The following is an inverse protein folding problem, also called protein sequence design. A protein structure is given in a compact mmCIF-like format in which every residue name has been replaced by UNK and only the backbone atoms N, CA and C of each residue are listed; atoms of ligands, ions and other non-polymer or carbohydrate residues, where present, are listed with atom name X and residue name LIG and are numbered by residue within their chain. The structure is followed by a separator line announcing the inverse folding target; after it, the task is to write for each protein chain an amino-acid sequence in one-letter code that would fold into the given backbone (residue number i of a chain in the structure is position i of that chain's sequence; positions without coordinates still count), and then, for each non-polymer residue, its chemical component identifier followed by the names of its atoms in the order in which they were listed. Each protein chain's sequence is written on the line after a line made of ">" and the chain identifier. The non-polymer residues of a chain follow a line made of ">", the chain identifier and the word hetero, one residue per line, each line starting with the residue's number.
data_IF_053979172956
#
_entry.id   IF_053979172956
#
_cell.length_a   1.000
_cell.length_b   1.000
_cell.length_c   1.000
_cell.angle_alpha   90.00
_cell.angle_beta   90.00
_cell.angle_gamma   90.00
#
_symmetry.space_group_name_H-M   'P 1'
#
loop_
_entity.id
_entity.type
_entity.pdbx_description
1 polymer ?
#
# COMPACT_ATOMS: atom_id res chain seq x y z
N UNK A 1 -10.43 16.26 38.40
CA UNK A 1 -10.21 17.06 37.16
C UNK A 1 -9.60 16.64 35.83
N UNK A 2 -10.00 16.74 34.91
CA UNK A 2 -10.07 15.85 33.70
C UNK A 2 -8.29 16.65 33.28
N UNK A 3 -7.49 15.69 33.01
CA UNK A 3 -6.29 16.37 32.28
C UNK A 3 -6.49 16.28 30.69
N UNK A 4 -6.90 17.72 30.54
CA UNK A 4 -6.71 17.73 28.95
C UNK A 4 -6.02 16.98 28.08
N UNK A 5 -5.89 15.97 27.60
CA UNK A 5 -4.98 15.44 26.51
C UNK A 5 -4.56 16.59 25.63
N UNK A 6 -3.10 17.55 24.78
CA UNK A 6 -2.96 17.82 24.04
C UNK A 6 -3.60 17.56 22.79
N UNK A 7 -4.68 18.32 21.93
CA UNK A 7 -5.07 17.71 20.98
C UNK A 7 -4.28 17.64 19.57
N UNK A 8 -2.88 17.67 19.42
CA UNK A 8 -2.63 18.17 18.20
C UNK A 8 -0.95 17.70 17.92
N UNK A 9 -0.09 16.76 18.75
CA UNK A 9 0.50 16.05 18.01
C UNK A 9 0.56 14.75 17.81
N UNK A 10 0.13 14.59 17.21
CA UNK A 10 0.52 13.17 15.78
C UNK A 10 1.80 12.94 15.90
N UNK A 11 2.62 12.19 16.32
CA UNK A 11 4.16 12.04 16.21
C UNK A 11 4.41 12.02 15.09
N UNK A 12 3.44 11.69 13.51
CA UNK A 12 4.00 12.04 12.40
C UNK A 12 2.88 12.54 11.58
N UNK A 13 3.33 13.37 10.86
CA UNK A 13 1.98 14.42 9.64
C UNK A 13 1.24 12.83 9.14
N UNK A 14 0.32 13.41 8.22
CA UNK A 14 -0.21 12.30 7.49
C UNK A 14 0.55 11.66 6.01
N UNK A 15 1.11 13.01 5.50
CA UNK A 15 2.59 12.65 4.35
C UNK A 15 3.54 11.93 4.96
N UNK A 16 4.04 12.02 6.27
CA UNK A 16 5.19 10.96 6.94
C UNK A 16 4.93 9.61 7.00
N UNK A 17 3.54 9.44 7.67
CA UNK A 17 3.08 8.20 7.94
C UNK A 17 3.07 7.36 5.89
N UNK A 18 2.21 7.95 4.90
CA UNK A 18 2.00 7.85 3.78
C UNK A 18 3.40 7.42 2.89
N UNK A 19 4.56 8.37 3.35
CA UNK A 19 5.95 8.01 2.92
C UNK A 19 6.75 6.67 3.32
N UNK A 20 6.09 6.57 5.30
CA UNK A 20 6.75 5.40 5.62
C UNK A 20 6.11 4.06 4.74
N UNK A 21 4.80 4.02 4.43
CA UNK A 21 4.16 3.02 4.14
C UNK A 21 4.56 2.87 2.54
N UNK A 22 5.01 3.86 2.04
CA UNK A 22 5.14 3.95 -0.13
C UNK A 22 6.55 2.67 0.11
N UNK A 23 7.26 2.01 1.17
CA UNK A 23 8.23 0.85 1.14
C UNK A 23 7.47 -0.46 1.18
N UNK A 24 6.36 -0.87 1.67
CA UNK A 24 5.57 -1.55 1.61
C UNK A 24 5.22 -2.44 0.22
N UNK A 25 5.54 -3.71 -0.22
CA UNK A 25 6.08 -4.45 -1.30
C UNK A 25 4.47 -4.72 -1.99
N UNK A 26 4.25 -4.00 -3.33
CA UNK A 26 3.25 -4.48 -4.11
C UNK A 26 3.49 -5.09 -5.14
N UNK A 27 2.65 -6.02 -5.79
CA UNK A 27 3.02 -6.35 -6.93
C UNK A 27 2.33 -6.00 -8.09
N UNK A 28 3.25 -5.83 -9.26
CA UNK A 28 3.06 -5.19 -10.91
C UNK A 28 2.97 -6.12 -11.83
N UNK A 29 2.03 -5.95 -12.75
CA UNK A 29 1.95 -6.23 -14.09
C UNK A 29 2.98 -5.26 -14.96
N UNK A 30 3.88 -5.37 -15.34
CA UNK A 30 4.49 -4.41 -16.31
C UNK A 30 4.09 -4.63 -17.63
N UNK A 31 3.98 -3.79 -18.28
CA UNK A 31 3.74 -3.51 -19.92
C UNK A 31 4.68 -3.39 -20.91
N UNK A 32 6.38 -2.72 -20.24
CA UNK A 32 7.08 -3.02 -20.91
C UNK A 32 7.97 -4.14 -20.80
N UNK A 33 9.15 -4.01 -21.18
CA UNK A 33 10.71 -4.76 -21.14
C UNK A 33 11.56 -3.95 -20.77
N UNK A 34 12.25 -3.87 -19.35
CA UNK A 34 13.32 -3.03 -19.08
C UNK A 34 14.44 -3.88 -18.17
N UNK A 35 15.59 -2.99 -18.20
CA UNK A 35 16.33 -3.96 -17.11
C UNK A 35 16.47 -3.74 -16.03
N UNK A 36 17.04 -4.19 -14.93
CA UNK A 36 16.71 -4.31 -13.58
C UNK A 36 17.22 -3.04 -13.34
N UNK A 37 16.88 -2.17 -12.41
CA UNK A 37 17.31 -0.79 -11.63
C UNK A 37 17.68 -1.52 -10.31
N UNK A 38 19.16 -0.75 -10.53
CA UNK A 38 19.87 -1.44 -9.53
C UNK A 38 20.09 0.37 -8.58
N UNK A 39 19.10 -0.06 -7.67
CA UNK A 39 19.15 1.43 -6.40
C UNK A 39 19.35 1.20 -5.06
N UNK A 40 20.10 2.29 -4.42
CA UNK A 40 20.50 2.29 -3.14
C UNK A 40 20.15 1.09 -1.80
N UNK A 41 19.10 1.01 -2.41
CA UNK A 41 18.08 0.00 -1.62
C UNK A 41 17.32 -1.41 -1.66
N UNK A 42 18.65 -1.41 -2.97
CA UNK A 42 18.10 -2.88 -3.39
C UNK A 42 17.91 -3.05 -4.97
N UNK A 43 17.64 -3.98 -5.60
CA UNK A 43 17.57 -4.55 -6.95
C UNK A 43 16.06 -4.42 -7.65
N UNK A 44 15.77 -4.51 -8.67
CA UNK A 44 14.26 -4.46 -9.01
C UNK A 44 14.03 -4.53 -10.55
N UNK A 45 13.37 -6.11 -10.45
CA UNK A 45 12.97 -6.23 -11.97
C UNK A 45 14.43 -6.91 -12.34
N UNK A 46 14.77 -7.85 -13.77
CA UNK A 46 14.33 -7.44 -14.76
C UNK A 46 13.06 -7.14 -15.13
N UNK A 47 11.96 -6.48 -15.80
CA UNK A 47 11.02 -6.51 -15.84
C UNK A 47 10.53 -6.71 -17.49
N UNK A 48 9.54 -7.54 -17.40
CA UNK A 48 8.89 -8.16 -18.30
C UNK A 48 7.47 -7.99 -18.99
N UNK A 49 7.35 -8.19 -19.96
CA UNK A 49 5.50 -7.35 -20.01
C UNK A 49 4.48 -8.73 -19.58
N UNK A 50 3.74 -8.53 -19.17
CA UNK A 50 2.48 -9.61 -18.75
C UNK A 50 3.77 -10.34 -17.72
N UNK A 51 4.58 -10.50 -16.91
CA UNK A 51 5.25 -11.10 -15.97
C UNK A 51 5.14 -10.21 -14.88
N UNK A 52 3.90 -10.90 -13.56
CA UNK A 52 3.81 -10.12 -12.44
C UNK A 52 5.52 -10.51 -11.76
N UNK A 53 5.72 -8.53 -11.24
CA UNK A 53 6.87 -8.40 -10.21
C UNK A 53 6.74 -7.82 -9.02
N UNK A 54 7.44 -8.07 -8.02
CA UNK A 54 7.13 -7.45 -7.03
C UNK A 54 8.31 -6.04 -6.60
N UNK A 55 7.66 -5.33 -6.13
CA UNK A 55 8.50 -3.80 -6.03
C UNK A 55 7.96 -3.24 -4.83
N UNK A 56 8.47 -2.08 -4.64
CA UNK A 56 8.18 -0.90 -3.48
C UNK A 56 6.96 -0.06 -4.22
N UNK A 57 6.06 0.58 -3.26
CA UNK A 57 4.45 1.10 -3.36
C UNK A 57 5.39 2.63 -4.22
N UNK A 58 6.05 3.40 -3.74
CA UNK A 58 6.78 4.17 -4.35
C UNK A 58 7.36 3.65 -5.93
N UNK A 59 7.64 2.72 -6.25
CA UNK A 59 8.04 2.66 -7.04
C UNK A 59 6.64 2.04 -8.15
N UNK A 60 5.79 1.20 -7.82
CA UNK A 60 5.10 0.85 -8.63
C UNK A 60 4.28 2.10 -8.98
N UNK A 61 4.15 2.81 -8.21
CA UNK A 61 3.06 4.35 -8.30
C UNK A 61 3.75 5.06 -9.27
N UNK A 62 5.08 5.27 -9.17
CA UNK A 62 6.22 5.92 -10.36
C UNK A 62 5.87 5.17 -11.78
N UNK A 63 5.96 3.87 -11.61
CA UNK A 63 5.93 3.34 -13.30
C UNK A 63 4.41 3.46 -13.55
N UNK A 64 3.18 3.17 -12.73
CA UNK A 64 2.31 3.15 -13.33
C UNK A 64 1.92 4.67 -13.55
N UNK A 65 2.41 5.68 -13.44
CA UNK A 65 1.89 7.17 -13.26
C UNK A 65 2.56 7.91 -15.08
N UNK A 66 3.44 6.49 -15.16
CA UNK A 66 4.54 6.81 -16.63
C UNK A 66 3.82 5.71 -17.54
N UNK A 67 2.29 4.92 -17.22
CA UNK A 67 1.85 4.24 -17.83
C UNK A 67 2.95 2.71 -18.25
N UNK A 68 3.82 2.39 -17.42
CA UNK A 68 4.60 1.32 -17.31
C UNK A 68 4.19 -0.09 -17.13
N UNK A 69 3.30 -0.08 -15.78
CA UNK A 69 2.71 -1.06 -15.59
C UNK A 69 1.20 -0.69 -15.18
N UNK A 70 0.71 -2.12 -14.96
CA UNK A 70 -0.74 -2.26 -13.91
C UNK A 70 -0.45 -2.41 -12.51
N UNK A 71 -0.66 -2.20 -11.64
CA UNK A 71 -0.85 -2.87 -10.33
C UNK A 71 -1.63 -3.24 -9.69
N UNK A 72 -1.45 -4.39 -9.05
CA UNK A 72 -2.50 -5.83 -8.99
C UNK A 72 -2.59 -5.27 -7.45
N UNK A 73 -4.34 -5.08 -7.45
CA UNK A 73 -5.05 -5.12 -5.82
C UNK A 73 -4.16 -5.83 -5.37
N UNK A 74 -3.94 -5.86 -3.99
CA UNK A 74 -3.32 -6.72 -2.61
C UNK A 74 -5.11 -7.60 -2.44
N UNK A 75 -4.63 -8.71 -1.73
CA UNK A 75 -5.27 -9.61 -1.81
C UNK A 75 -6.64 -9.48 -0.79
N UNK A 76 -6.25 -8.68 0.44
CA UNK A 76 -6.91 -8.13 1.37
C UNK A 76 -8.00 -6.94 0.85
N UNK A 77 -7.87 -6.66 -0.52
CA UNK A 77 -8.15 -5.33 -1.04
C UNK A 77 -9.57 -5.60 -1.45
N UNK A 78 -9.93 -7.09 -1.60
CA UNK A 78 -11.25 -7.78 -2.10
C UNK A 78 -12.54 -7.49 -1.62
N UNK A 79 -13.89 -6.66 -2.05
CA UNK A 79 -15.05 -6.71 -1.49
C UNK A 79 -15.63 -7.74 -0.73
N UNK A 80 -15.30 -8.89 -0.79
CA UNK A 80 -15.12 -10.23 -0.32
C UNK A 80 -14.54 -9.61 0.98
N UNK A 81 -13.52 -10.31 1.08
CA UNK A 81 -12.38 -10.03 2.18
C UNK A 81 -12.92 -8.78 3.37
N UNK A 82 -13.24 -7.69 2.16
CA UNK A 82 -13.13 -6.44 2.99
C UNK A 82 -14.49 -6.30 4.44
N UNK A 83 -15.87 -7.16 3.25
CA UNK A 83 -17.19 -7.10 4.16
C UNK A 83 -16.63 -8.66 5.29
N UNK A 84 -16.32 -9.39 5.05
CA UNK A 84 -15.96 -10.64 6.49
C UNK A 84 -15.47 -9.72 7.32
N UNK A 85 -14.19 -9.10 7.00
CA UNK A 85 -13.83 -7.84 8.43
C UNK A 85 -14.58 -7.35 9.04
N UNK A 86 -15.74 -6.94 8.08
CA UNK A 86 -16.65 -5.53 8.30
C UNK A 86 -17.65 -6.13 9.94
N UNK A 87 -17.98 -7.70 8.86
CA UNK A 87 -18.97 -8.43 9.95
C UNK A 87 -18.62 -8.79 11.00
N UNK A 88 -17.27 -9.35 10.90
CA UNK A 88 -16.44 -9.94 11.95
C UNK A 88 -15.88 -8.65 13.66
N UNK A 89 -15.83 -7.44 12.83
CA UNK A 89 -15.27 -6.43 13.83
C UNK A 89 -16.58 -6.17 14.28
N UNK A 90 -18.11 -5.92 13.71
CA UNK A 90 -19.67 -5.76 14.49
C UNK A 90 -20.11 -6.98 15.53
N UNK A 91 -19.54 -8.20 14.90
CA UNK A 91 -19.42 -9.64 15.86
C UNK A 91 -18.71 -9.56 17.56
N UNK A 92 -17.60 -8.45 17.13
CA UNK A 92 -16.87 -8.60 18.48
C UNK A 92 -16.29 -6.98 18.49
N UNK A 93 -17.71 -6.27 18.83
CA UNK A 93 -17.21 -4.86 19.06
C UNK A 93 -15.64 -4.76 20.07
N UNK A 94 -15.10 -5.29 20.69
CA UNK A 94 -14.39 -5.62 21.52
C UNK A 94 -12.58 -5.41 21.27
N UNK A 95 -12.60 -6.22 20.07
CA UNK A 95 -11.86 -6.84 19.12
C UNK A 95 -11.64 -5.92 17.63
N UNK A 96 -10.17 -5.40 17.22
CA UNK A 96 -9.91 -4.89 16.33
C UNK A 96 -9.73 -6.34 15.42
N UNK A 97 -9.94 -6.36 13.85
CA UNK A 97 -9.98 -7.40 13.15
C UNK A 97 -8.79 -6.60 12.43
N UNK A 98 -7.79 -7.99 12.00
CA UNK A 98 -6.77 -8.05 10.97
C UNK A 98 -7.10 -7.17 9.47
N UNK A 99 -6.05 -6.10 9.68
CA UNK A 99 -5.75 -5.65 8.55
C UNK A 99 -4.53 -5.22 8.01
N UNK A 100 -3.88 -5.25 7.20
CA UNK A 100 -2.28 -4.62 7.47
C UNK A 100 -2.10 -3.51 7.58
N UNK A 101 -0.98 -3.23 8.58
CA UNK A 101 -0.30 -2.27 9.16
C UNK A 101 -0.85 -0.70 8.30
N UNK A 102 -0.07 -0.26 6.81
CA UNK A 102 -0.65 0.57 6.38
C UNK A 102 -1.88 0.52 5.45
N UNK A 103 -2.87 -0.33 5.50
CA UNK A 103 -4.45 -0.58 4.77
C UNK A 103 -4.71 0.61 4.45
N UNK A 104 -4.62 2.01 5.19
CA UNK A 104 -5.61 3.52 4.81
C UNK A 104 -4.67 3.88 3.67
N UNK A 105 -3.33 4.18 3.63
CA UNK A 105 -2.24 4.75 3.02
C UNK A 105 -1.92 4.34 1.44
N UNK A 106 -2.21 2.54 1.50
CA UNK A 106 -2.14 1.80 0.26
C UNK A 106 -3.24 1.93 -0.30
N UNK A 107 -4.46 1.83 0.51
CA UNK A 107 -5.81 1.90 -0.22
C UNK A 107 -5.65 3.81 -1.20
N UNK A 108 -5.67 4.58 -0.20
CA UNK A 108 -5.29 5.69 -0.47
C UNK A 108 -4.62 6.24 -2.37
N UNK A 109 -3.24 5.59 -1.39
CA UNK A 109 -2.45 5.65 -3.18
C UNK A 109 -2.56 5.15 -4.58
N UNK A 110 -3.59 3.62 -4.10
CA UNK A 110 -3.79 2.66 -5.37
C UNK A 110 -4.85 3.65 -5.42
N UNK A 111 -5.78 4.64 -5.28
CA UNK A 111 -7.10 5.06 -5.77
C UNK A 111 -6.65 6.38 -6.42
N UNK A 112 -5.84 6.95 -5.84
CA UNK A 112 -5.45 8.34 -6.24
C UNK A 112 -4.29 8.27 -7.86
N UNK A 113 -4.25 7.35 -8.31
CA UNK A 113 -3.58 6.95 -9.52
C UNK A 113 -4.07 7.28 -10.80
#
# INVERSE_FOLDING_TARGET
>A
MAGQSDPHLSLFSPSEVEFVAEDEIVEIVPNIRMEALNMICGDFGPFFPQIPSKVPLWLAVALKRRGKCTIRAPEWMTVERLTQVLDAERESPREFQPLPFHYIEISKLLFDQ
#
